data_IF_567733424662
#
_entry.id   IF_567733424662
#
_cell.length_a   1.000
_cell.length_b   1.000
_cell.length_c   1.000
_cell.angle_alpha   90.00
_cell.angle_beta   90.00
_cell.angle_gamma   90.00
#
_symmetry.space_group_name_H-M   'P 1'
#
loop_
_entity.id
_entity.type
_entity.pdbx_description
1 polymer ?
#
# COMPACT_ATOMS: atom_id res chain seq x y z
N UNK A 1 -7.84 -1.19 -26.59
CA UNK A 1 -7.95 -0.20 -25.60
C UNK A 1 -8.21 -0.65 -24.23
N UNK A 2 -7.52 -0.33 -23.06
CA UNK A 2 -7.65 -0.18 -22.13
C UNK A 2 -8.62 -0.11 -21.33
N UNK A 3 -9.15 -0.34 -20.03
CA UNK A 3 -9.81 0.23 -18.98
C UNK A 3 -9.50 0.80 -17.86
N UNK A 4 -9.73 1.28 -16.92
CA UNK A 4 -9.34 1.82 -15.79
C UNK A 4 -9.05 0.73 -14.56
N UNK A 5 -7.94 1.14 -14.30
CA UNK A 5 -7.60 0.55 -13.12
C UNK A 5 -5.97 0.04 -13.45
N UNK A 6 -5.61 -0.41 -12.08
CA UNK A 6 -4.22 -1.25 -11.73
C UNK A 6 -3.94 -2.60 -11.29
N UNK A 7 -3.69 -3.56 -11.68
CA UNK A 7 -3.09 -4.40 -10.79
C UNK A 7 -1.50 -4.23 -10.48
N UNK A 8 -1.24 -5.05 -9.01
CA UNK A 8 0.12 -5.59 -9.02
C UNK A 8 0.17 -6.67 -8.60
N UNK A 9 1.16 -7.78 -8.96
CA UNK A 9 1.42 -8.99 -8.71
C UNK A 9 2.42 -9.17 -8.03
N UNK A 10 2.46 -9.75 -6.92
CA UNK A 10 3.82 -10.11 -6.30
C UNK A 10 3.60 -11.92 -5.50
N UNK A 11 5.34 -11.83 -5.28
CA UNK A 11 4.87 -13.32 -4.81
C UNK A 11 5.04 -13.00 -3.06
N UNK A 12 4.74 -14.05 -2.16
CA UNK A 12 4.65 -13.55 -1.13
C UNK A 12 4.79 -15.18 -0.17
N UNK A 13 5.61 -15.14 0.58
CA UNK A 13 5.96 -16.46 1.23
C UNK A 13 4.71 -17.26 2.13
N UNK A 14 4.15 -16.44 2.36
CA UNK A 14 2.87 -16.84 3.13
C UNK A 14 1.83 -15.99 3.22
N UNK A 15 0.31 -16.54 2.01
CA UNK A 15 -0.78 -16.13 1.53
C UNK A 15 -1.59 -15.39 2.97
N UNK A 16 -1.65 -16.42 3.80
CA UNK A 16 -3.05 -16.28 5.05
C UNK A 16 -2.30 -14.55 5.92
N UNK A 17 -0.90 -14.83 5.91
CA UNK A 17 -0.07 -13.66 7.39
C UNK A 17 0.16 -12.62 5.74
N UNK A 18 0.13 -12.53 4.79
CA UNK A 18 0.12 -11.33 3.96
C UNK A 18 -1.86 -10.93 4.02
N UNK A 19 -2.29 -11.48 3.96
CA UNK A 19 -3.79 -11.42 3.43
C UNK A 19 -4.34 -10.72 5.26
N UNK A 20 -3.84 -11.27 6.70
CA UNK A 20 -4.16 -10.33 7.73
C UNK A 20 -3.44 -8.85 8.03
N UNK A 21 -2.11 -8.75 7.16
CA UNK A 21 -1.38 -7.58 7.31
C UNK A 21 -2.20 -6.60 6.20
N UNK A 22 -2.70 -6.89 5.20
CA UNK A 22 -3.50 -6.08 4.10
C UNK A 22 -5.12 -5.81 4.95
N UNK A 23 -5.51 -6.82 5.27
CA UNK A 23 -6.75 -6.13 5.69
C UNK A 23 -6.92 -5.86 7.00
N UNK A 24 -6.44 -6.28 7.99
CA UNK A 24 -6.41 -5.89 9.99
C UNK A 24 -5.65 -4.66 9.89
N UNK A 25 -4.24 -4.37 9.20
CA UNK A 25 -3.47 -3.53 9.11
C UNK A 25 -4.04 -2.33 8.30
N UNK A 26 -4.12 -2.79 6.96
CA UNK A 26 -4.49 -1.61 5.90
C UNK A 26 -5.64 -1.51 5.97
N UNK A 27 -6.96 -1.90 6.22
CA UNK A 27 -8.28 -1.77 5.95
C UNK A 27 -8.91 -2.86 4.65
N UNK A 28 -8.18 -3.31 3.70
CA UNK A 28 -8.16 -3.52 2.74
C UNK A 28 -9.27 -4.76 2.76
N UNK A 29 -9.88 -5.10 1.53
CA UNK A 29 -11.15 -5.79 1.50
C UNK A 29 -10.60 -7.22 0.36
N UNK A 30 -10.39 -8.59 1.21
CA UNK A 30 -10.62 -9.69 -0.18
C UNK A 30 -11.14 -9.48 -1.25
N UNK A 31 -10.92 -9.91 -2.36
CA UNK A 31 -11.12 -9.55 -3.53
C UNK A 31 -11.46 -11.43 -4.08
N UNK A 32 -10.76 -11.87 -3.52
CA UNK A 32 -10.70 -13.75 -4.10
C UNK A 32 -9.27 -14.37 -2.81
N UNK A 33 -9.45 -15.39 -2.73
CA UNK A 33 -8.56 -16.17 -1.98
C UNK A 33 -8.82 -17.91 -2.99
N UNK A 34 -7.82 -18.28 -2.76
CA UNK A 34 -7.43 -19.42 -3.52
C UNK A 34 -6.64 -20.53 -2.21
N UNK A 35 -6.95 -20.98 -1.09
CA UNK A 35 -5.96 -21.58 -0.46
C UNK A 35 -5.22 -22.72 -1.30
N UNK A 36 -6.12 -23.20 -1.54
CA UNK A 36 -4.79 -24.89 -2.44
C UNK A 36 -3.93 -24.33 -3.42
N UNK A 37 -4.22 -23.63 -4.26
CA UNK A 37 -3.16 -22.65 -4.93
C UNK A 37 -2.11 -21.59 -4.37
N UNK A 38 -2.63 -21.41 -3.18
CA UNK A 38 -1.92 -20.48 -2.31
C UNK A 38 -1.70 -18.97 -3.37
N UNK A 39 -2.80 -18.47 -3.43
CA UNK A 39 -3.02 -17.78 -4.50
C UNK A 39 -4.32 -16.43 -3.61
N UNK A 40 -4.00 -15.16 -3.71
CA UNK A 40 -5.01 -14.42 -2.54
C UNK A 40 -5.25 -13.16 -3.36
N UNK A 41 -5.94 -12.12 -3.27
CA UNK A 41 -6.12 -10.42 -4.36
C UNK A 41 -6.95 -9.71 -3.09
N UNK A 42 -6.41 -8.84 -2.49
CA UNK A 42 -6.83 -7.57 -2.10
C UNK A 42 -7.05 -6.53 -2.94
N UNK A 43 -8.33 -5.49 -2.87
CA UNK A 43 -8.56 -4.33 -3.13
C UNK A 43 -8.94 -2.76 -2.05
N UNK A 44 -8.17 -1.59 -2.51
CA UNK A 44 -8.04 -1.06 -1.85
C UNK A 44 -9.28 0.29 -1.46
N UNK A 45 -9.84 0.96 -2.02
CA UNK A 45 -11.17 1.76 -1.93
C UNK A 45 -12.12 1.15 -3.29
N UNK A 46 -11.55 0.67 -4.22
CA UNK A 46 -12.19 0.13 -5.88
C UNK A 46 -11.96 -0.94 -6.29
N UNK A 47 -12.70 -1.89 -6.58
CA UNK A 47 -12.12 -3.30 -7.34
C UNK A 47 -11.48 -3.32 -7.95
N UNK A 48 -11.28 -2.32 -9.30
CA UNK A 48 -10.54 -1.98 -10.04
C UNK A 48 -8.91 -1.55 -10.37
N UNK A 49 -8.94 -1.76 -8.63
CA UNK A 49 -7.07 -1.35 -7.81
C UNK A 49 -7.14 -2.49 -7.07
N UNK A 50 -6.06 -3.39 -6.98
CA UNK A 50 -6.11 -4.20 -6.02
C UNK A 50 -4.55 -4.80 -6.40
N UNK A 51 -3.87 -5.75 -5.31
CA UNK A 51 -2.75 -6.28 -5.44
C UNK A 51 -2.94 -7.91 -5.42
N UNK A 52 -2.43 -8.70 -5.97
CA UNK A 52 -2.38 -9.89 -6.18
C UNK A 52 -1.17 -11.02 -5.49
N UNK A 53 -1.44 -11.80 -4.87
CA UNK A 53 -0.27 -12.84 -4.21
C UNK A 53 -0.31 -13.83 -4.62
N UNK A 54 0.94 -14.72 -4.94
CA UNK A 54 0.88 -16.05 -4.95
C UNK A 54 2.11 -16.55 -4.59
N UNK A 55 1.82 -17.44 -3.53
CA UNK A 55 2.85 -18.20 -2.39
C UNK A 55 4.20 -18.35 -3.19
N UNK A 56 5.01 -18.32 -2.72
CA UNK A 56 6.39 -19.22 -3.19
C UNK A 56 7.36 -19.63 -1.90
N UNK A 57 8.45 -20.29 -2.26
CA UNK A 57 9.37 -20.30 -1.10
C UNK A 57 10.86 -19.20 -1.40
N UNK A 58 10.93 -18.28 -1.92
CA UNK A 58 11.61 -17.64 -2.21
C UNK A 58 11.72 -16.22 -2.47
N UNK A 59 11.26 -15.38 -1.81
CA UNK A 59 11.33 -14.07 -2.24
C UNK A 59 11.96 -13.28 -3.03
N UNK A 60 12.27 -12.29 -4.34
CA UNK A 60 13.91 -11.73 -5.00
C UNK A 60 13.11 -10.42 -4.20
N UNK A 61 13.40 -9.81 -3.71
CA UNK A 61 14.17 -8.63 -3.30
C UNK A 61 13.76 -7.07 -4.79
N UNK A 62 12.36 -6.76 -4.78
CA UNK A 62 11.70 -5.64 -5.37
C UNK A 62 12.47 -4.54 -5.10
N UNK A 63 12.55 -3.70 -6.10
CA UNK A 63 12.83 -2.10 -6.24
C UNK A 63 11.88 -1.52 -6.17
N UNK A 64 10.84 -1.81 -6.56
CA UNK A 64 9.41 -1.54 -6.63
C UNK A 64 8.37 -1.00 -5.60
N UNK A 65 8.06 -0.26 -5.34
CA UNK A 65 7.08 1.00 -3.99
C UNK A 65 6.00 0.56 -4.81
N UNK A 66 4.92 0.79 -4.10
CA UNK A 66 2.85 0.84 -3.95
C UNK A 66 2.78 1.95 -3.07
N UNK A 67 2.84 2.97 -3.77
CA UNK A 67 1.94 4.23 -3.32
C UNK A 67 0.74 4.23 -2.82
N UNK A 68 0.13 4.61 -2.12
CA UNK A 68 -1.46 5.13 -1.47
C UNK A 68 -1.40 6.13 -0.89
N UNK A 69 -2.16 7.14 -2.00
CA UNK A 69 -2.40 8.50 -1.65
C UNK A 69 -3.73 8.22 -0.57
N UNK A 70 -3.85 9.54 0.47
CA UNK A 70 -4.20 9.58 1.95
C UNK A 70 -4.52 11.42 1.79
N UNK A 71 -6.03 11.29 2.25
CA UNK A 71 -6.20 12.85 2.55
C UNK A 71 -5.16 13.53 3.98
N UNK A 72 -4.97 12.72 4.73
CA UNK A 72 -4.18 13.31 5.89
C UNK A 72 -3.58 11.85 6.57
N UNK A 73 -1.93 12.42 6.00
CA UNK A 73 -0.78 11.28 6.46
C UNK A 73 -0.19 11.50 7.64
N UNK A 74 -0.79 12.12 8.71
CA UNK A 74 -0.18 12.41 10.23
C UNK A 74 -1.29 11.31 10.76
N UNK A 75 -2.62 11.64 10.71
CA UNK A 75 -3.56 11.00 10.79
C UNK A 75 -3.54 9.43 10.64
N UNK A 76 -2.98 8.77 9.29
CA UNK A 76 -3.19 7.76 9.01
C UNK A 76 -1.88 6.95 9.34
N UNK A 77 -0.68 7.63 9.35
CA UNK A 77 0.76 7.00 9.79
C UNK A 77 0.21 6.74 11.65
N UNK A 78 -0.67 7.54 12.48
CA UNK A 78 -0.95 7.24 13.49
C UNK A 78 -1.66 6.25 13.88
N UNK A 79 -2.17 6.46 13.18
CA UNK A 79 -3.56 5.12 12.78
C UNK A 79 -2.84 3.93 12.91
N UNK A 80 -1.81 4.00 11.62
CA UNK A 80 -1.43 2.41 11.22
C UNK A 80 -0.41 2.08 12.59
N UNK A 81 0.25 3.18 13.04
CA UNK A 81 1.13 2.70 13.93
C UNK A 81 0.58 2.08 15.15
N UNK A 82 -0.80 2.24 15.77
CA UNK A 82 -1.62 2.10 16.59
C UNK A 82 -1.79 0.17 16.06
N UNK A 83 -1.96 0.38 15.01
CA UNK A 83 -1.87 -1.48 14.20
C UNK A 83 -0.45 -1.99 14.42
N UNK A 84 0.63 -1.96 15.23
CA UNK A 84 2.00 -2.19 14.99
C UNK A 84 2.32 -2.36 13.32
N UNK A 85 2.36 -1.15 12.33
CA UNK A 85 2.59 -1.17 11.52
C UNK A 85 4.29 -0.32 11.31
N UNK A 86 5.11 -0.77 11.14
CA UNK A 86 6.58 -0.22 11.31
C UNK A 86 6.50 0.72 10.53
N UNK A 87 7.08 1.80 10.57
CA UNK A 87 7.55 2.76 9.38
C UNK A 87 9.25 3.44 8.96
N UNK A 88 9.51 3.62 8.05
CA UNK A 88 10.91 3.88 8.03
C UNK A 88 11.26 5.14 7.87
N UNK A 89 11.16 5.83 9.45
CA UNK A 89 11.65 6.93 9.36
C UNK A 89 10.44 7.45 9.98
N UNK A 90 10.33 9.23 10.08
CA UNK A 90 9.48 9.82 9.86
C UNK A 90 9.07 10.46 8.55
N UNK A 91 7.90 11.05 9.05
CA UNK A 91 7.42 11.51 7.78
C UNK A 91 8.02 12.26 6.77
N UNK A 92 8.63 11.99 5.83
CA UNK A 92 9.12 13.34 4.92
C UNK A 92 8.59 14.22 3.94
N UNK A 93 8.79 15.31 4.21
CA UNK A 93 7.91 16.75 3.34
C UNK A 93 8.88 17.09 2.12
N UNK A 94 8.38 17.36 1.07
CA UNK A 94 8.79 18.03 -0.03
C UNK A 94 7.91 19.80 0.27
N UNK A 95 8.43 20.84 0.41
CA UNK A 95 7.80 21.53 1.18
C UNK A 95 6.70 21.79 -0.72
N UNK A 96 5.26 22.21 -0.40
CA UNK A 96 4.55 22.39 -1.33
C UNK A 96 4.26 21.17 -2.76
N UNK A 97 4.76 19.94 -1.94
CA UNK A 97 4.77 19.19 -3.28
C UNK A 97 3.87 18.28 -2.70
N UNK A 98 4.74 17.60 -1.42
CA UNK A 98 4.10 16.32 -1.07
C UNK A 98 4.47 16.00 0.53
N UNK A 99 3.75 15.30 1.49
CA UNK A 99 4.26 14.65 2.23
C UNK A 99 4.13 12.72 1.91
N UNK A 100 5.37 12.01 2.22
CA UNK A 100 5.68 10.64 2.39
C UNK A 100 5.82 10.05 3.61
N UNK A 101 5.19 8.74 3.47
CA UNK A 101 5.73 8.52 4.14
C UNK A 101 6.04 6.29 3.89
N UNK A 102 6.88 5.60 4.55
CA UNK A 102 7.63 4.61 3.89
C UNK A 102 7.25 3.60 4.56
N UNK A 103 6.87 2.37 4.38
CA UNK A 103 6.59 1.06 5.54
C UNK A 103 6.83 -0.17 4.33
N UNK A 104 6.66 -1.05 5.00
CA UNK A 104 7.34 -2.60 4.22
C UNK A 104 5.63 -3.76 4.84
N UNK A 105 5.30 -4.38 3.83
CA UNK A 105 4.44 -5.61 3.87
C UNK A 105 5.75 -6.73 4.62
N UNK A 106 4.93 -7.99 5.37
CA UNK A 106 5.89 -8.91 5.38
C UNK A 106 6.53 -9.63 4.94
N UNK A 107 6.43 -9.58 3.51
CA UNK A 107 7.85 -9.49 2.65
C UNK A 107 8.39 -8.57 2.13
N UNK A 108 8.38 -7.87 2.83
CA UNK A 108 9.71 -6.49 2.70
C UNK A 108 9.16 -6.25 1.50
N UNK A 109 8.36 -6.29 0.65
CA UNK A 109 7.70 -5.00 -0.53
C UNK A 109 7.65 -3.64 0.19
N UNK A 110 8.21 -2.65 -0.59
CA UNK A 110 8.33 -1.28 0.03
C UNK A 110 6.77 -1.30 -0.29
N UNK A 111 5.96 0.17 0.80
CA UNK A 111 4.88 0.58 0.67
C UNK A 111 5.01 1.87 0.94
N UNK A 112 4.34 3.04 0.36
CA UNK A 112 4.51 4.04 0.55
C UNK A 112 2.99 4.90 1.07
N UNK A 113 2.55 5.92 1.64
CA UNK A 113 1.60 6.48 2.39
C UNK A 113 2.19 8.17 0.91
N UNK A 114 1.09 8.79 0.39
CA UNK A 114 1.12 10.14 -0.01
C UNK A 114 0.40 11.12 0.30
N UNK A 115 0.48 12.47 0.80
CA UNK A 115 -0.16 13.09 0.96
C UNK A 115 -0.28 14.67 0.17
N UNK A 116 -1.00 14.72 -1.10
CA UNK A 116 -0.28 15.82 -1.99
C UNK A 116 -0.28 17.18 -0.97
N UNK A 117 0.12 18.21 -1.52
CA UNK A 117 0.19 19.33 -0.77
C UNK A 117 -0.12 20.38 -2.20
N UNK A 118 -0.93 20.67 -2.01
CA UNK A 118 -1.99 21.47 -2.90
C UNK A 118 -1.43 23.12 -2.38
N UNK A 119 -0.32 23.05 -3.14
CA UNK A 119 -0.49 25.16 -3.05
C UNK A 119 -1.82 25.74 -3.97
N UNK A 120 -2.60 26.05 -3.03
CA UNK A 120 -3.59 27.09 -3.88
C UNK A 120 -2.85 28.72 -4.05
N UNK A 121 -2.15 28.55 -5.52
CA UNK A 121 -1.96 29.56 -5.70
C UNK A 121 -2.93 30.57 -6.46
N UNK A 122 -3.58 30.91 -5.77
CA UNK A 122 -4.78 31.84 -5.85
C UNK A 122 -4.34 33.34 -5.19
N UNK A 123 -2.69 34.30 -6.08
CA UNK A 123 -2.59 34.68 -5.80
C UNK A 123 -1.75 35.35 -6.91
N UNK A 124 -2.58 35.99 -7.80
CA UNK A 124 -2.10 36.95 -9.29
C UNK A 124 -3.30 37.23 -9.70
N UNK A 125 -3.77 38.31 -9.41
CA UNK A 125 -5.00 38.82 -9.87
C UNK A 125 -5.38 39.41 -11.42
#
# INVERSE_FOLDING_TARGET
>A
MFKSGVGFHCNVNNCERTLEFYTEKLGFKVLFKDEYKGQAMVTTNDEDYYIGFAETHSIVPSSTCISFEVEDIEQVVYTLRQKDVEFQGDIFEIPGVVKLATFSDPDGYKLMLSERIVINNKSKG
#
